data_IF_667299154667
#
_entry.id   IF_667299154667
#
_cell.length_a   1.000
_cell.length_b   1.000
_cell.length_c   1.000
_cell.angle_alpha   90.00
_cell.angle_beta   90.00
_cell.angle_gamma   90.00
#
_symmetry.space_group_name_H-M   'P 1'
#
loop_
_entity.id
_entity.type
_entity.pdbx_description
1 polymer ?
#
# COMPACT_ATOMS: atom_id res chain seq x y z
N UNK A 1 -10.93 10.40 -10.93
CA UNK A 1 -9.98 9.00 -11.48
C UNK A 1 -8.78 9.77 -10.27
N UNK A 2 -8.34 8.68 -9.75
CA UNK A 2 -7.38 8.60 -8.30
C UNK A 2 -6.61 7.25 -8.29
N UNK A 3 -5.70 7.67 -7.82
CA UNK A 3 -4.53 6.81 -8.00
C UNK A 3 -4.53 6.10 -6.69
N UNK A 4 -4.19 4.51 -6.60
CA UNK A 4 -5.06 4.05 -5.09
C UNK A 4 -3.74 3.13 -5.07
N UNK A 5 -2.64 3.02 -3.72
CA UNK A 5 -1.76 2.45 -3.32
C UNK A 5 -1.86 1.51 -2.38
N UNK A 6 -2.06 -0.10 -2.86
CA UNK A 6 -2.14 -0.97 -1.53
C UNK A 6 -0.98 -1.10 -1.20
N UNK A 7 -1.08 -1.81 0.33
CA UNK A 7 0.47 -2.13 1.10
C UNK A 7 0.15 -3.21 1.71
N UNK A 8 1.29 -3.97 1.97
CA UNK A 8 0.77 -5.03 2.98
C UNK A 8 2.48 -5.79 3.28
N UNK A 9 3.06 -6.36 3.88
CA UNK A 9 4.06 -6.85 4.23
C UNK A 9 4.61 -7.14 3.21
N UNK A 10 4.76 -8.42 2.47
CA UNK A 10 4.96 -9.21 1.59
C UNK A 10 5.23 -8.59 0.07
N UNK A 11 3.97 -8.12 -0.30
CA UNK A 11 3.28 -7.44 -1.65
C UNK A 11 2.78 -9.21 -2.20
N UNK A 12 2.47 -9.98 -1.49
CA UNK A 12 2.22 -11.53 -2.34
C UNK A 12 0.73 -11.92 -2.47
N UNK A 13 -0.09 -11.52 -1.62
CA UNK A 13 -1.32 -11.49 -1.38
C UNK A 13 -2.05 -10.98 -1.44
N UNK A 14 -2.47 -10.13 0.06
CA UNK A 14 -3.52 -8.95 0.43
C UNK A 14 -3.56 -7.42 -0.71
N UNK A 15 -2.28 -7.02 -0.97
CA UNK A 15 -2.00 -5.79 -1.07
C UNK A 15 -2.10 -6.11 -2.93
N UNK A 16 -1.43 -7.43 -3.68
CA UNK A 16 -1.77 -7.99 -4.87
C UNK A 16 -3.25 -8.25 -5.12
N UNK A 17 -3.81 -8.59 -4.43
CA UNK A 17 -5.43 -8.98 -4.54
C UNK A 17 -6.04 -7.91 -5.27
N UNK A 18 -5.84 -6.94 -4.16
CA UNK A 18 -6.65 -5.40 -4.45
C UNK A 18 -5.98 -4.72 -5.65
N UNK A 19 -5.00 -4.73 -5.77
CA UNK A 19 -4.31 -4.42 -7.20
C UNK A 19 -5.37 -5.13 -8.20
N UNK A 20 -5.08 -6.59 -8.19
CA UNK A 20 -5.63 -7.55 -9.92
C UNK A 20 -7.17 -6.95 -9.60
N UNK A 21 -8.20 -6.73 -8.56
CA UNK A 21 -9.59 -6.60 -8.77
C UNK A 21 -9.78 -4.98 -8.85
N UNK A 22 -8.98 -4.59 -8.67
CA UNK A 22 -9.19 -2.98 -8.84
C UNK A 22 -8.62 -2.22 -9.97
N UNK A 23 -7.53 -2.93 -10.74
CA UNK A 23 -7.15 -2.43 -11.70
C UNK A 23 -8.12 -2.31 -12.58
N UNK A 24 -8.21 -1.22 -13.58
CA UNK A 24 -9.84 -0.43 -14.24
C UNK A 24 -10.80 -0.24 -13.65
N UNK A 25 -10.95 -0.48 -12.69
CA UNK A 25 -12.38 -0.12 -12.09
C UNK A 25 -12.27 1.33 -12.17
N UNK A 26 -13.66 2.01 -12.38
CA UNK A 26 -13.83 3.33 -12.61
C UNK A 26 -12.46 4.47 -12.78
N UNK A 27 -11.82 3.83 -13.68
CA UNK A 27 -10.92 4.41 -14.67
C UNK A 27 -9.73 4.73 -13.25
N UNK A 28 -10.19 4.10 -11.88
CA UNK A 28 -8.75 3.95 -10.78
C UNK A 28 -7.60 3.31 -11.48
N UNK A 29 -6.19 4.19 -11.35
CA UNK A 29 -4.63 3.78 -11.16
C UNK A 29 -4.57 3.43 -9.70
N UNK A 30 -4.20 1.75 -10.12
CA UNK A 30 -4.16 1.05 -8.88
C UNK A 30 -2.45 0.28 -8.73
N UNK A 31 -1.86 0.21 -7.52
CA UNK A 31 -0.54 -0.25 -7.43
C UNK A 31 -0.46 -0.63 -6.25
N UNK A 32 0.16 -1.36 -5.74
CA UNK A 32 0.93 -2.37 -4.61
C UNK A 32 2.15 -2.13 -4.36
N UNK A 33 2.56 -2.16 -3.24
CA UNK A 33 3.74 -2.85 -2.69
C UNK A 33 3.55 -3.25 -0.93
N UNK A 34 4.79 -3.60 -0.79
CA UNK A 34 5.04 -4.03 0.53
C UNK A 34 5.98 -3.82 1.32
N UNK A 35 5.97 -3.48 2.51
CA UNK A 35 6.41 -2.20 3.86
C UNK A 35 7.68 -3.36 4.18
N UNK A 36 8.30 -4.99 4.20
CA UNK A 36 9.27 -5.56 4.17
C UNK A 36 10.31 -5.66 3.12
N UNK A 37 11.87 -6.16 3.40
CA UNK A 37 12.48 -6.20 2.57
C UNK A 37 12.70 -7.29 1.78
N UNK A 38 11.83 -8.42 1.82
CA UNK A 38 11.46 -9.31 1.03
C UNK A 38 10.38 -9.38 0.29
N UNK A 39 10.08 -8.01 0.21
CA UNK A 39 8.35 -7.56 -0.79
C UNK A 39 8.71 -8.22 -1.76
N UNK A 40 7.61 -8.55 -2.51
CA UNK A 40 7.90 -8.43 -4.12
C UNK A 40 7.85 -7.37 -4.87
N UNK A 41 7.55 -5.91 -4.54
CA UNK A 41 7.79 -4.87 -4.80
C UNK A 41 7.41 -4.44 -3.15
N UNK A 42 8.87 -3.60 -3.17
CA UNK A 42 8.97 -2.80 -2.27
C UNK A 42 8.69 -1.37 -2.21
N UNK A 43 7.87 -1.14 -1.01
CA UNK A 43 7.52 0.47 -1.33
C UNK A 43 8.71 1.46 -0.98
N UNK A 44 8.59 2.71 -1.93
CA UNK A 44 9.32 3.38 -1.70
C UNK A 44 8.93 5.05 -1.69
N UNK A 45 9.36 5.80 -1.65
CA UNK A 45 9.08 7.59 -1.60
C UNK A 45 8.28 7.85 -2.95
N UNK A 46 9.00 7.30 -4.35
CA UNK A 46 7.84 7.45 -5.76
C UNK A 46 6.49 7.13 -5.77
N UNK A 47 6.47 6.05 -4.59
CA UNK A 47 4.98 5.12 -4.73
C UNK A 47 3.96 6.02 -3.78
N UNK A 48 4.79 6.36 -2.61
CA UNK A 48 3.73 7.19 -1.88
C UNK A 48 3.60 8.58 -2.41
N UNK A 49 5.10 9.29 -2.88
CA UNK A 49 3.89 10.72 -4.09
C UNK A 49 3.34 10.80 -4.87
N UNK A 50 3.49 9.36 -5.75
CA UNK A 50 2.26 8.86 -6.60
C UNK A 50 0.91 9.05 -6.09
N UNK A 51 0.57 7.92 -5.27
CA UNK A 51 -0.73 7.90 -4.76
C UNK A 51 -1.76 9.08 -4.00
N UNK A 52 -2.71 9.16 -4.63
CA UNK A 52 -3.55 10.53 -3.97
C UNK A 52 -4.33 9.87 -2.30
N UNK A 53 -4.36 8.32 -2.34
CA UNK A 53 -5.07 7.26 -0.99
C UNK A 53 -3.84 6.45 -1.58
N UNK A 54 -3.86 5.80 0.25
CA UNK A 54 -3.00 4.75 0.33
C UNK A 54 -3.30 3.93 1.47
N UNK A 55 -3.74 2.60 1.09
CA UNK A 55 -4.67 1.91 1.79
C UNK A 55 -3.73 1.09 2.76
N UNK A 56 -3.16 0.76 3.97
CA UNK A 56 -2.95 -0.28 4.56
C UNK A 56 -2.94 -0.89 5.03
N UNK A 57 -3.53 -2.46 4.80
CA UNK A 57 -3.79 -3.78 5.58
C UNK A 57 -4.16 -3.68 6.88
N UNK A 58 -3.24 -3.38 7.61
CA UNK A 58 -2.60 -3.33 9.10
C UNK A 58 -1.92 -2.19 9.64
N UNK A 59 -2.15 -1.83 10.89
CA UNK A 59 -1.61 -0.62 11.58
C UNK A 59 -0.18 -0.55 11.24
N UNK A 60 0.32 -1.91 11.46
CA UNK A 60 2.02 -2.45 11.88
C UNK A 60 2.90 -1.80 9.80
N UNK A 61 2.00 -1.65 8.89
CA UNK A 61 2.23 -1.58 7.60
C UNK A 61 2.37 0.33 7.90
N UNK A 62 1.41 0.81 8.44
CA UNK A 62 1.64 2.45 8.74
C UNK A 62 2.62 3.05 9.35
N UNK A 63 3.03 2.08 10.45
CA UNK A 63 4.19 2.44 11.22
C UNK A 63 5.75 2.48 10.74
N UNK A 64 5.55 1.51 10.12
CA UNK A 64 6.62 0.86 9.00
C UNK A 64 7.12 1.90 8.33
N UNK A 65 5.87 2.67 7.53
CA UNK A 65 6.02 3.40 6.65
C UNK A 65 6.33 5.10 6.85
N UNK A 66 5.85 5.17 8.29
CA UNK A 66 6.11 6.57 8.86
C UNK A 66 7.49 6.34 9.26
N UNK A 67 8.03 5.29 10.21
CA UNK A 67 9.67 5.44 10.73
C UNK A 67 10.74 5.05 9.46
N UNK A 68 10.04 4.74 8.03
CA UNK A 68 11.37 4.74 6.81
C UNK A 68 10.77 6.14 6.31
N UNK A 69 9.55 6.39 5.73
CA UNK A 69 10.10 8.03 4.48
C UNK A 69 8.77 8.63 5.77
N UNK A 70 9.02 9.58 6.60
CA UNK A 70 8.12 9.83 7.47
C UNK A 70 7.88 11.56 6.56
N UNK A 71 8.31 11.94 5.98
CA UNK A 71 7.78 13.31 5.32
C UNK A 71 7.29 13.14 4.36
N UNK A 72 7.64 12.17 3.32
CA UNK A 72 6.81 11.47 2.17
C UNK A 72 5.01 10.94 2.53
N UNK A 73 4.93 10.34 3.83
CA UNK A 73 3.92 10.02 4.43
C UNK A 73 2.99 11.04 5.66
N UNK A 74 3.62 12.16 5.64
CA UNK A 74 3.16 13.17 6.57
C UNK A 74 1.78 13.68 5.82
N UNK A 75 1.80 14.11 4.24
CA UNK A 75 0.88 15.10 3.33
C UNK A 75 0.08 14.19 2.55
N UNK A 76 0.11 12.77 3.39
CA UNK A 76 -0.63 11.35 2.49
C UNK A 76 -2.15 11.05 3.15
N UNK A 77 -3.00 11.19 2.17
CA UNK A 77 -4.11 10.56 2.91
C UNK A 77 -3.82 8.60 3.40
N UNK A 78 -4.09 8.03 4.40
CA UNK A 78 -3.64 6.64 4.65
C UNK A 78 -4.65 6.18 5.44
N UNK A 79 -5.37 5.30 4.82
CA UNK A 79 -6.96 4.10 5.21
C UNK A 79 -6.36 2.56 5.83
N UNK A 80 -6.58 2.82 6.91
CA UNK A 80 -6.09 1.18 7.40
C UNK A 80 -7.88 0.28 7.42
N UNK A 81 -7.68 -0.85 6.41
CA UNK A 81 -8.33 -1.77 6.18
C UNK A 81 -8.55 -2.62 6.79
N UNK A 82 -7.46 -2.79 7.86
CA UNK A 82 -7.84 -3.97 9.30
C UNK A 82 -8.23 -5.10 8.71
N UNK A 83 -7.57 -5.80 7.36
CA UNK A 83 -7.43 -7.17 7.10
C UNK A 83 -6.34 -8.06 7.19
N UNK A 84 -6.56 -8.90 8.21
CA UNK A 84 -5.42 -9.65 9.03
C UNK A 84 -4.78 -10.69 7.78
N UNK A 85 -3.88 -11.15 7.84
CA UNK A 85 -2.60 -12.09 6.97
C UNK A 85 -3.74 -13.39 7.75
N UNK A 86 -4.08 -13.97 6.81
CA UNK A 86 -4.60 -15.43 7.22
C UNK A 86 -3.84 -16.77 6.78
N UNK A 87 -2.57 -16.36 6.18
CA UNK A 87 -2.16 -17.41 5.42
C UNK A 87 -0.65 -17.57 5.83
N UNK A 88 -0.46 -17.37 7.06
CA UNK A 88 0.81 -17.38 7.36
C UNK A 88 1.16 -19.10 7.28
#
# INVERSE_FOLDING_TARGET
MSKLLFICSRNKWRSLTAETVLNGVDGHEVRSAGTEPQARVRVTEGHIGWADVIFVMEKKHLRRMQEKFPHAISEKRVICLHIPDEYE
#
